data_IF_065866435522
#
_entry.id   IF_065866435522
#
_cell.length_a   1.000
_cell.length_b   1.000
_cell.length_c   1.000
_cell.angle_alpha   90.00
_cell.angle_beta   90.00
_cell.angle_gamma   90.00
#
_symmetry.space_group_name_H-M   'P 1'
#
loop_
_entity.id
_entity.type
_entity.pdbx_description
1 polymer ?
#
# COMPACT_ATOMS: atom_id res chain seq x y z
N UNK A 1 42.88 -14.03 5.43
CA UNK A 1 42.99 -12.87 6.13
C UNK A 1 42.70 -11.82 5.03
N UNK A 2 41.57 -11.11 4.83
CA UNK A 2 40.06 -11.31 5.11
C UNK A 2 39.09 -10.80 4.49
N UNK A 3 38.15 -11.33 3.06
CA UNK A 3 37.90 -10.74 2.19
C UNK A 3 36.89 -10.59 2.90
N UNK A 4 36.60 -8.86 2.86
CA UNK A 4 35.73 -8.01 3.15
C UNK A 4 34.08 -8.90 2.40
N UNK A 5 33.47 -9.66 3.23
CA UNK A 5 32.10 -9.76 2.88
C UNK A 5 31.72 -8.40 2.89
N UNK A 6 31.03 -7.90 1.76
CA UNK A 6 30.16 -7.07 1.67
C UNK A 6 28.57 -7.39 1.75
N UNK A 7 27.91 -6.56 2.77
CA UNK A 7 26.53 -7.39 2.96
C UNK A 7 26.26 -7.27 2.11
N UNK A 8 25.30 -8.77 1.66
CA UNK A 8 24.48 -8.60 0.61
C UNK A 8 22.95 -8.25 0.15
N UNK A 9 22.97 -7.20 -0.78
CA UNK A 9 21.88 -6.70 -1.09
C UNK A 9 20.75 -7.12 -0.77
N UNK A 10 20.22 -6.46 0.44
CA UNK A 10 19.00 -7.34 0.77
C UNK A 10 18.06 -7.01 0.30
N UNK A 11 17.39 -7.90 -0.95
CA UNK A 11 16.45 -7.68 -2.13
C UNK A 11 15.04 -7.74 -1.77
N UNK A 12 14.65 -6.30 -1.40
CA UNK A 12 13.78 -5.72 -0.90
C UNK A 12 12.27 -6.46 -2.03
N UNK A 13 11.61 -7.24 -1.09
CA UNK A 13 10.81 -7.82 -2.46
C UNK A 13 9.94 -6.25 -3.03
N UNK A 14 9.60 -6.18 -4.58
CA UNK A 14 9.33 -4.93 -4.81
C UNK A 14 7.31 -5.76 -5.79
N UNK A 15 6.43 -5.01 -5.60
CA UNK A 15 5.44 -5.24 -5.64
C UNK A 15 5.14 -4.28 -6.95
N UNK A 16 4.20 -4.70 -8.27
CA UNK A 16 3.57 -3.61 -9.12
C UNK A 16 1.91 -4.32 -8.91
N UNK A 17 1.31 -2.98 -9.45
CA UNK A 17 0.20 -3.57 -10.35
C UNK A 17 0.10 -4.34 -11.20
N UNK A 18 -0.54 -5.46 -11.24
CA UNK A 18 -0.70 -6.29 -12.63
C UNK A 18 -1.25 -5.68 -13.48
N UNK A 19 -0.90 -6.41 -14.87
CA UNK A 19 -1.53 -6.06 -15.88
C UNK A 19 -3.00 -6.11 -16.34
N UNK A 20 -3.89 -5.75 -16.98
CA UNK A 20 -5.06 -6.05 -17.01
C UNK A 20 -5.49 -5.78 -15.42
N UNK A 21 -5.07 -4.78 -14.79
CA UNK A 21 -6.18 -4.37 -13.46
C UNK A 21 -6.77 -2.96 -13.94
N UNK A 22 -7.59 -2.56 -14.28
CA UNK A 22 -8.71 -1.18 -13.83
C UNK A 22 -8.27 -0.73 -12.37
N UNK A 23 -7.82 0.61 -12.01
CA UNK A 23 -7.73 1.41 -10.72
C UNK A 23 -8.31 2.78 -10.92
N UNK A 24 -9.07 2.92 -10.20
CA UNK A 24 -9.47 4.05 -9.72
C UNK A 24 -8.85 4.82 -8.57
N UNK A 25 -8.21 5.67 -8.27
CA UNK A 25 -7.69 6.00 -7.42
C UNK A 25 -8.47 7.40 -6.71
N UNK A 26 -9.24 7.34 -5.63
CA UNK A 26 -10.15 8.34 -4.99
C UNK A 26 -9.45 8.85 -3.65
N UNK A 27 -8.36 9.98 -3.96
CA UNK A 27 -7.47 10.03 -2.65
C UNK A 27 -8.52 11.27 -1.60
N UNK A 28 -7.97 11.17 -0.49
CA UNK A 28 -9.02 11.68 0.64
C UNK A 28 -8.33 12.98 -0.10
N UNK A 29 -10.41 13.99 0.01
CA UNK A 29 -10.06 14.88 -0.27
C UNK A 29 -9.23 15.99 0.89
N UNK A 30 -8.03 16.98 0.66
CA UNK A 30 -7.12 17.54 1.12
C UNK A 30 -8.45 18.25 2.07
N UNK A 31 -7.51 17.76 3.48
CA UNK A 31 -8.60 18.09 4.87
C UNK A 31 -8.56 19.94 4.71
N UNK A 32 -9.78 20.47 3.95
CA UNK A 32 -9.76 21.77 4.44
C UNK A 32 -9.80 22.16 6.20
N UNK A 33 -8.81 22.91 6.58
CA UNK A 33 -9.15 23.47 7.47
C UNK A 33 -10.23 23.81 8.50
N UNK A 34 -10.69 22.65 8.89
CA UNK A 34 -11.87 23.00 9.24
C UNK A 34 -12.51 24.10 10.58
N UNK A 35 -12.48 25.20 9.84
CA UNK A 35 -13.33 26.49 10.54
C UNK A 35 -14.67 26.12 11.24
N UNK A 36 -14.57 25.22 11.88
CA UNK A 36 -16.02 25.72 12.67
C UNK A 36 -16.43 24.22 14.00
N UNK A 37 -16.05 25.35 14.88
CA UNK A 37 -16.71 24.66 16.20
C UNK A 37 -18.14 24.24 16.11
N UNK A 38 -18.39 23.30 16.67
CA UNK A 38 -19.82 22.88 16.29
C UNK A 38 -20.07 21.74 17.03
N UNK A 39 -20.84 21.79 18.64
CA UNK A 39 -20.74 20.84 19.20
C UNK A 39 -21.95 20.10 18.89
N UNK A 40 -22.32 18.52 18.78
CA UNK A 40 -23.14 17.32 19.42
C UNK A 40 -22.32 15.79 18.87
N UNK A 41 -22.78 15.03 20.42
CA UNK A 41 -22.09 13.99 19.76
C UNK A 41 -23.74 13.12 20.06
N UNK A 42 -23.77 12.67 18.75
CA UNK A 42 -24.61 11.26 18.55
C UNK A 42 -24.42 10.58 17.12
N UNK A 43 -24.20 9.36 17.08
CA UNK A 43 -24.14 8.25 15.68
C UNK A 43 -22.84 7.85 15.60
N UNK A 44 -22.32 6.72 15.53
CA UNK A 44 -21.36 5.88 14.53
C UNK A 44 -20.50 6.85 14.42
N UNK A 45 -19.05 7.24 15.29
CA UNK A 45 -18.40 8.61 15.01
C UNK A 45 -17.11 7.42 13.34
N UNK A 46 -17.74 7.78 12.20
CA UNK A 46 -16.53 7.97 11.25
C UNK A 46 -15.37 8.40 11.93
N UNK A 47 -14.31 8.42 11.76
CA UNK A 47 -13.58 8.84 12.21
C UNK A 47 -13.29 9.28 10.68
N UNK A 48 -12.83 9.91 9.74
CA UNK A 48 -12.82 10.00 8.04
C UNK A 48 -11.59 8.95 7.99
N UNK A 49 -11.50 7.79 7.83
CA UNK A 49 -10.35 6.57 7.46
C UNK A 49 -9.11 7.66 6.66
N UNK A 50 -8.56 7.77 7.45
CA UNK A 50 -7.24 9.02 6.75
C UNK A 50 -7.00 7.46 5.49
N UNK A 51 -6.97 8.27 4.40
CA UNK A 51 -6.34 7.45 3.11
C UNK A 51 -6.91 6.87 1.85
N UNK A 52 -8.41 7.96 2.23
CA UNK A 52 -9.44 7.76 0.53
C UNK A 52 -9.75 6.63 0.31
N UNK A 53 -10.10 6.14 -1.01
CA UNK A 53 -10.50 4.87 -1.68
C UNK A 53 -9.76 4.32 -2.80
N UNK A 54 -9.20 3.44 -3.26
CA UNK A 54 -9.26 2.57 -4.16
C UNK A 54 -9.64 1.18 -4.72
N UNK A 55 -10.41 1.54 -5.92
CA UNK A 55 -11.58 0.58 -6.60
C UNK A 55 -10.54 -0.13 -7.26
N UNK A 56 -10.38 -1.69 -7.40
CA UNK A 56 -9.48 -2.72 -7.91
C UNK A 56 -10.83 -3.52 -8.47
N UNK A 57 -10.01 -3.56 -10.50
CA UNK A 57 -10.99 -4.73 -10.92
C UNK A 57 -10.05 -5.49 -11.97
N UNK A 58 -9.81 -6.68 -12.25
CA UNK A 58 -9.23 -7.16 -12.72
C UNK A 58 -10.38 -7.33 -14.50
N UNK A 59 -9.72 -7.14 -15.46
CA UNK A 59 -10.27 -6.98 -16.97
C UNK A 59 -10.45 -8.18 -17.69
N UNK A 60 -11.37 -8.38 -18.63
CA UNK A 60 -12.30 -7.25 -18.74
C UNK A 60 -13.77 -7.50 -17.89
N UNK A 61 -13.44 -8.45 -17.16
CA UNK A 61 -15.03 -8.74 -16.61
C UNK A 61 -14.92 -8.83 -14.77
N UNK A 62 -13.94 -8.96 -14.87
CA UNK A 62 -13.60 -9.33 -12.97
C UNK A 62 -13.88 -8.63 -12.03
N UNK A 63 -14.18 -9.28 -10.75
CA UNK A 63 -14.81 -8.58 -9.64
C UNK A 63 -14.45 -7.08 -9.03
N UNK A 64 -14.82 -6.22 -8.83
CA UNK A 64 -14.28 -5.04 -8.10
C UNK A 64 -14.48 -5.48 -6.53
N UNK A 65 -12.92 -4.88 -6.45
CA UNK A 65 -12.22 -5.04 -4.95
C UNK A 65 -12.31 -3.69 -4.69
N UNK A 66 -12.78 -3.17 -3.61
CA UNK A 66 -12.60 -1.81 -3.07
C UNK A 66 -11.61 -2.01 -1.71
N UNK A 67 -10.68 -0.72 -1.56
CA UNK A 67 -9.87 -0.79 -0.93
C UNK A 67 -10.15 0.74 0.16
N UNK A 68 -10.28 1.02 0.94
CA UNK A 68 -10.59 2.23 1.68
C UNK A 68 -9.50 2.79 3.00
N UNK A 69 -9.16 3.75 3.97
CA UNK A 69 -8.31 4.02 4.80
C UNK A 69 -7.02 3.47 4.12
N UNK A 70 -6.71 2.53 5.62
CA UNK A 70 -5.25 2.08 5.24
C UNK A 70 -5.27 0.93 4.18
N UNK A 71 -6.26 0.61 4.14
CA UNK A 71 -5.59 -0.41 2.60
C UNK A 71 -5.71 -0.06 1.34
N UNK A 72 -6.24 1.22 0.99
CA UNK A 72 -5.81 2.02 0.09
C UNK A 72 -4.39 2.83 0.29
N UNK A 73 -4.19 3.30 1.18
CA UNK A 73 -2.25 3.64 1.33
C UNK A 73 -1.30 2.32 0.93
N UNK A 74 -1.56 1.08 2.03
CA UNK A 74 -1.19 -0.29 2.04
C UNK A 74 -0.92 -0.32 0.23
N UNK A 75 -2.11 -0.18 -0.75
CA UNK A 75 -1.49 -0.32 -1.79
C UNK A 75 -0.99 0.30 -2.77
N UNK A 76 -1.13 1.73 -2.60
CA UNK A 76 -0.58 2.96 -3.02
C UNK A 76 0.96 2.51 -2.59
N UNK A 77 1.72 2.53 -1.33
CA UNK A 77 2.67 1.82 -1.36
C UNK A 77 3.47 0.72 -1.76
N UNK A 78 2.83 -0.21 -1.89
CA UNK A 78 3.05 -1.57 -2.75
C UNK A 78 3.79 -0.98 -4.21
N UNK A 79 2.43 -0.72 -5.24
CA UNK A 79 2.30 0.11 -6.08
C UNK A 79 3.61 0.83 -6.67
N UNK A 80 3.94 2.04 -5.77
CA UNK A 80 4.19 3.05 -6.06
C UNK A 80 5.88 2.65 -6.55
N UNK A 81 6.54 1.39 -6.22
CA UNK A 81 7.61 0.41 -6.24
C UNK A 81 9.28 1.15 -6.18
N UNK A 82 9.14 2.81 -5.41
CA UNK A 82 10.13 2.77 -4.89
C UNK A 82 10.02 3.22 -3.10
N UNK A 83 11.69 2.57 -2.74
CA UNK A 83 11.33 2.91 -0.92
C UNK A 83 11.22 1.65 -0.52
N UNK A 84 10.82 1.62 0.75
CA UNK A 84 10.74 0.79 2.23
C UNK A 84 9.02 0.88 2.31
N UNK A 85 8.19 0.29 2.09
CA UNK A 85 7.20 0.16 2.44
C UNK A 85 6.07 0.62 3.60
N UNK A 86 6.75 0.21 4.63
CA UNK A 86 6.95 0.40 5.94
C UNK A 86 6.71 1.90 5.90
N UNK A 87 8.08 2.62 5.87
CA UNK A 87 8.50 4.38 5.87
C UNK A 87 7.40 4.90 5.05
N UNK A 88 6.76 4.69 3.71
CA UNK A 88 5.79 5.13 3.49
C UNK A 88 4.15 5.05 3.77
N UNK A 89 3.74 3.88 4.49
CA UNK A 89 2.63 3.71 5.28
C UNK A 89 2.65 4.34 6.45
N UNK A 90 3.79 4.77 6.85
CA UNK A 90 4.19 4.94 8.27
C UNK A 90 3.97 6.94 8.00
N UNK A 91 4.36 7.45 6.86
CA UNK A 91 4.24 8.62 6.30
C UNK A 91 2.98 9.08 6.11
N UNK A 92 2.38 7.89 5.31
CA UNK A 92 1.29 8.66 4.92
C UNK A 92 -0.25 8.55 5.70
N UNK A 93 -0.39 7.80 6.93
CA UNK A 93 -0.96 7.23 7.89
C UNK A 93 -0.55 8.04 9.19
N UNK A 94 0.40 9.34 9.00
CA UNK A 94 1.27 10.37 10.12
C UNK A 94 1.62 9.61 11.64
N UNK A 95 1.88 8.25 11.19
CA UNK A 95 2.68 7.16 12.47
C UNK A 95 4.13 6.92 12.35
N UNK A 96 4.89 6.48 13.32
CA UNK A 96 5.86 6.25 13.40
C UNK A 96 6.14 4.67 13.00
N UNK A 97 7.30 5.13 11.72
CA UNK A 97 7.25 3.52 11.27
C UNK A 97 7.36 2.30 12.24
N UNK A 98 8.00 2.11 13.27
CA UNK A 98 7.84 1.42 14.18
C UNK A 98 6.36 0.86 14.76
N UNK A 99 5.26 1.60 14.67
CA UNK A 99 3.86 1.13 15.11
C UNK A 99 3.78 0.64 13.60
N UNK A 100 3.93 0.47 12.20
CA UNK A 100 3.81 0.09 10.77
C UNK A 100 4.47 -1.61 11.06
N UNK A 101 3.22 -2.75 11.09
CA UNK A 101 3.50 -3.93 11.37
C UNK A 101 4.40 -4.18 9.94
N UNK A 102 4.92 -4.19 9.38
CA UNK A 102 6.16 -5.52 8.39
C UNK A 102 5.16 -6.52 8.00
N UNK A 103 4.82 -7.54 9.06
CA UNK A 103 4.41 -8.79 8.40
C UNK A 103 2.79 -8.29 7.99
N UNK A 104 2.27 -7.65 8.34
CA UNK A 104 0.85 -7.29 8.10
C UNK A 104 0.92 -6.80 6.59
N UNK A 105 2.17 -5.85 5.90
CA UNK A 105 2.29 -5.53 4.98
C UNK A 105 2.40 -6.29 3.89
N UNK A 106 3.54 -7.36 4.19
CA UNK A 106 3.84 -8.60 3.24
C UNK A 106 2.44 -9.83 2.96
N UNK A 107 1.51 -9.57 4.53
CA UNK A 107 0.06 -10.76 4.08
C UNK A 107 -0.85 -10.23 3.47
N UNK A 108 -1.09 -8.76 3.69
CA UNK A 108 -1.66 -7.98 2.22
C UNK A 108 -1.19 -8.17 0.92
N UNK A 109 -0.15 -8.05 1.21
CA UNK A 109 0.53 -8.23 -0.64
C UNK A 109 0.03 -9.61 -0.99
N UNK A 110 0.10 -10.25 -0.28
CA UNK A 110 0.59 -11.90 -0.65
C UNK A 110 -1.33 -11.90 -1.02
N UNK A 111 -2.74 -11.45 -0.38
CA UNK A 111 -3.52 -11.38 -0.94
C UNK A 111 -3.90 -10.85 -1.93
N UNK A 112 -3.10 -9.65 -2.32
CA UNK A 112 -3.57 -8.71 -3.26
C UNK A 112 -2.76 -9.89 -4.69
N UNK A 113 -1.28 -10.09 -4.53
CA UNK A 113 -1.28 -11.26 -5.38
C UNK A 113 -2.27 -12.48 -5.76
N UNK A 114 -2.55 -13.19 -4.82
CA UNK A 114 -3.52 -14.32 -4.86
C UNK A 114 -4.63 -13.80 -5.34
N UNK A 115 -5.49 -12.46 -5.62
CA UNK A 115 -6.52 -11.72 -6.18
C UNK A 115 -5.80 -11.49 -7.59
N UNK A 116 -4.98 -11.76 -8.13
CA UNK A 116 -4.45 -11.39 -9.24
C UNK A 116 -4.29 -10.08 -9.53
N UNK A 117 -4.53 -8.63 -8.22
CA UNK A 117 -4.52 -7.55 -8.62
C UNK A 117 -3.22 -6.98 -8.68
N UNK A 118 -1.94 -7.25 -7.98
CA UNK A 118 -0.75 -7.12 -7.84
C UNK A 118 0.33 -8.20 -8.13
N UNK A 119 1.34 -7.77 -8.47
CA UNK A 119 2.30 -8.65 -9.00
C UNK A 119 3.68 -8.50 -7.80
N UNK A 120 3.97 -9.81 -7.59
CA UNK A 120 5.22 -9.60 -6.25
C UNK A 120 6.27 -9.64 -7.43
N UNK A 121 7.32 -9.11 -7.96
CA UNK A 121 8.36 -9.08 -8.19
C UNK A 121 9.55 -9.72 -7.68
N UNK A 122 10.11 -11.04 -7.79
CA UNK A 122 11.08 -12.09 -6.95
C UNK A 122 12.77 -10.96 -7.41
N UNK A 123 13.21 -11.14 -6.24
CA UNK A 123 14.54 -10.67 -5.97
C UNK A 123 15.45 -11.03 -7.29
N UNK A 124 15.61 -9.73 -8.41
CA UNK A 124 16.29 -10.38 -10.01
C UNK A 124 16.64 -11.83 -9.86
N UNK A 125 16.30 -12.79 -10.34
CA UNK A 125 17.37 -13.81 -10.75
C UNK A 125 18.83 -13.20 -11.81
N UNK A 126 19.48 -13.20 -11.35
CA UNK A 126 20.81 -12.82 -12.66
C UNK A 126 20.89 -13.92 -13.51
N UNK A 127 20.53 -13.53 -13.86
CA UNK A 127 20.62 -14.57 -15.60
C UNK A 127 19.53 -14.83 -16.35
N UNK A 128 18.59 -13.85 -17.27
CA UNK A 128 18.58 -14.31 -18.06
C UNK A 128 18.64 -13.52 -19.36
N UNK A 129 19.50 -13.30 -20.09
CA UNK A 129 19.93 -13.49 -21.42
C UNK A 129 21.33 -12.97 -21.91
#
# INVERSE_FOLDING_TARGET
MTGDSMPGAEVVPRWSRAVGVAVVDVPDADEQPSEAGGEHPADGSAVPEAGGVVYLAPLPDGPVAVLSGASAVLYRALVAGDGDPVARVARDLGVSPEDVDAEAIDDFADELVEAGLIVRHGAGQPGAL
#
